data_IF_282908465711
#
_entry.id   IF_282908465711
#
_cell.length_a   1.000
_cell.length_b   1.000
_cell.length_c   1.000
_cell.angle_alpha   90.00
_cell.angle_beta   90.00
_cell.angle_gamma   90.00
#
_symmetry.space_group_name_H-M   'P 1'
#
loop_
_entity.id
_entity.type
_entity.pdbx_description
1 polymer ?
#
# COMPACT_ATOMS: atom_id res chain seq x y z
N UNK A 1 -56.13 61.00 -54.70
CA UNK A 1 -55.04 61.28 -55.97
C UNK A 1 -53.76 60.92 -55.66
N UNK A 2 -53.10 61.89 -54.87
CA UNK A 2 -52.05 61.95 -53.79
C UNK A 2 -51.33 60.65 -52.81
N UNK A 3 -52.42 59.98 -52.38
CA UNK A 3 -52.35 58.78 -51.56
C UNK A 3 -52.33 57.72 -52.22
N UNK A 4 -52.49 57.19 -53.49
CA UNK A 4 -53.05 56.25 -54.25
C UNK A 4 -51.19 56.12 -54.70
N UNK A 5 -50.88 57.28 -55.31
CA UNK A 5 -49.33 57.24 -55.74
C UNK A 5 -47.97 56.97 -54.89
N UNK A 6 -48.62 57.26 -53.76
CA UNK A 6 -47.77 56.83 -52.52
C UNK A 6 -47.51 55.27 -52.78
N UNK A 7 -49.11 54.92 -52.42
CA UNK A 7 -49.24 53.40 -52.19
C UNK A 7 -48.46 52.59 -53.54
N UNK A 8 -48.69 53.23 -54.96
CA UNK A 8 -48.01 52.36 -55.86
C UNK A 8 -46.58 52.68 -56.04
N UNK A 9 -46.27 53.78 -55.75
CA UNK A 9 -44.68 54.00 -55.70
C UNK A 9 -43.83 53.29 -54.46
N UNK A 10 -44.29 52.96 -53.46
CA UNK A 10 -44.25 51.45 -52.13
C UNK A 10 -44.25 50.04 -52.59
N UNK A 11 -45.27 49.49 -53.47
CA UNK A 11 -45.30 48.75 -54.15
C UNK A 11 -44.63 47.93 -55.03
N UNK A 12 -43.98 49.13 -55.49
CA UNK A 12 -43.09 49.18 -56.94
C UNK A 12 -41.42 49.21 -55.78
N UNK A 13 -41.51 49.66 -54.80
CA UNK A 13 -39.95 49.70 -54.38
C UNK A 13 -40.01 48.31 -53.99
N UNK A 14 -41.11 47.80 -52.93
CA UNK A 14 -41.34 46.47 -52.73
C UNK A 14 -40.93 45.16 -53.90
N UNK A 15 -41.62 45.41 -55.13
CA UNK A 15 -41.00 44.93 -56.36
C UNK A 15 -40.18 44.78 -56.91
N UNK A 16 -39.42 46.16 -56.10
CA UNK A 16 -37.69 45.77 -56.48
C UNK A 16 -36.73 45.38 -55.54
N UNK A 17 -36.89 44.34 -54.32
CA UNK A 17 -36.68 44.20 -53.23
C UNK A 17 -36.82 42.67 -53.89
N UNK A 18 -35.61 41.82 -54.71
CA UNK A 18 -35.30 40.23 -55.20
C UNK A 18 -35.56 39.79 -54.03
N UNK A 19 -36.64 38.80 -53.33
CA UNK A 19 -36.74 38.37 -52.00
C UNK A 19 -35.90 37.08 -51.45
N UNK A 20 -35.98 36.71 -53.39
CA UNK A 20 -34.55 35.56 -53.65
C UNK A 20 -33.19 35.84 -53.48
N UNK A 21 -32.68 36.67 -53.71
CA UNK A 21 -31.82 37.61 -53.32
C UNK A 21 -31.14 37.64 -52.08
N UNK A 22 -32.40 38.39 -51.48
CA UNK A 22 -31.77 38.31 -49.82
C UNK A 22 -31.71 37.59 -49.29
N UNK A 23 -33.14 36.28 -49.45
CA UNK A 23 -32.74 34.86 -48.69
C UNK A 23 -31.05 34.17 -49.39
N UNK A 24 -31.03 33.96 -50.43
CA UNK A 24 -29.58 33.68 -50.72
C UNK A 24 -28.62 34.64 -49.71
N UNK A 25 -28.38 36.07 -50.02
CA UNK A 25 -27.58 36.06 -48.83
C UNK A 25 -27.82 35.98 -47.39
N UNK A 26 -28.61 36.32 -47.15
CA UNK A 26 -29.13 35.75 -45.43
C UNK A 26 -28.72 34.21 -44.93
N UNK A 27 -29.20 33.38 -46.10
CA UNK A 27 -28.10 31.96 -46.08
C UNK A 27 -26.79 31.73 -46.02
N UNK A 28 -25.55 32.65 -47.21
CA UNK A 28 -24.57 32.96 -47.13
C UNK A 28 -24.22 33.27 -45.75
N UNK A 29 -24.52 34.80 -45.10
CA UNK A 29 -23.91 35.37 -43.62
C UNK A 29 -24.90 34.59 -42.93
N UNK A 30 -25.69 33.43 -42.49
CA UNK A 30 -25.83 32.55 -41.30
C UNK A 30 -24.41 31.50 -41.71
N UNK A 31 -24.37 30.73 -42.91
CA UNK A 31 -23.07 29.79 -42.77
C UNK A 31 -21.73 30.66 -42.70
N UNK A 32 -21.37 31.68 -43.02
CA UNK A 32 -20.47 32.62 -42.52
C UNK A 32 -20.24 32.37 -41.28
N UNK A 33 -21.11 32.99 -40.41
CA UNK A 33 -21.66 32.88 -39.01
C UNK A 33 -21.08 31.92 -38.27
N UNK A 34 -21.81 30.42 -39.03
CA UNK A 34 -21.62 29.19 -38.25
C UNK A 34 -19.85 28.81 -38.46
N UNK A 35 -19.34 29.09 -39.70
CA UNK A 35 -17.75 28.76 -39.58
C UNK A 35 -17.27 29.52 -38.92
N UNK A 36 -17.57 31.29 -38.76
CA UNK A 36 -17.23 31.72 -37.51
C UNK A 36 -16.88 31.32 -36.44
N UNK A 37 -18.43 31.02 -35.82
CA UNK A 37 -18.19 30.57 -34.22
C UNK A 37 -17.96 28.97 -34.13
N UNK A 38 -17.66 28.43 -35.08
CA UNK A 38 -16.50 27.27 -35.12
C UNK A 38 -15.39 27.57 -35.09
N UNK A 39 -14.99 28.39 -35.72
CA UNK A 39 -13.57 28.45 -35.05
C UNK A 39 -13.00 29.51 -33.98
N UNK A 40 -14.12 30.27 -33.45
CA UNK A 40 -14.32 30.96 -32.16
C UNK A 40 -13.66 29.50 -30.93
N UNK A 41 -14.63 28.73 -30.95
CA UNK A 41 -14.68 27.65 -30.24
C UNK A 41 -13.46 26.93 -30.19
N UNK A 42 -12.39 26.92 -31.35
CA UNK A 42 -11.62 26.15 -32.10
C UNK A 42 -10.52 27.08 -30.88
N UNK A 43 -10.10 28.42 -31.15
CA UNK A 43 -9.53 28.79 -30.77
C UNK A 43 -9.57 29.29 -29.08
N UNK A 44 -10.87 29.61 -28.59
CA UNK A 44 -11.14 29.29 -27.66
C UNK A 44 -10.58 28.23 -26.58
N UNK A 45 -10.35 26.95 -27.21
CA UNK A 45 -9.70 25.88 -26.84
C UNK A 45 -8.31 25.61 -26.59
N UNK A 46 -7.62 26.53 -27.59
CA UNK A 46 -6.58 26.04 -28.33
C UNK A 46 -5.72 27.15 -26.64
N UNK A 47 -6.69 28.77 -26.66
CA UNK A 47 -6.16 29.66 -25.68
C UNK A 47 -6.31 29.21 -24.07
N UNK A 48 -7.20 28.01 -23.99
CA UNK A 48 -7.25 27.15 -22.59
C UNK A 48 -5.91 26.00 -22.54
N UNK A 49 -6.13 25.71 -23.16
CA UNK A 49 -4.56 24.89 -23.57
C UNK A 49 -3.43 25.36 -23.27
N UNK A 50 -3.19 26.05 -23.86
CA UNK A 50 -1.92 27.17 -23.52
C UNK A 50 -1.76 27.97 -22.44
N UNK A 51 -2.96 28.39 -21.85
CA UNK A 51 -2.94 28.53 -20.54
C UNK A 51 -2.46 27.34 -19.38
N UNK A 52 -3.26 26.67 -19.63
CA UNK A 52 -2.97 25.16 -18.94
C UNK A 52 -1.43 24.76 -19.26
N UNK A 53 -1.08 25.18 -20.13
CA UNK A 53 0.67 24.60 -20.53
C UNK A 53 1.38 25.36 -19.80
N UNK A 54 1.63 27.10 -19.85
CA UNK A 54 1.87 28.17 -18.98
C UNK A 54 1.87 27.92 -17.59
N UNK A 55 0.38 28.16 -17.03
CA UNK A 55 0.77 27.49 -15.47
C UNK A 55 1.78 26.44 -15.20
N UNK A 56 1.60 25.09 -15.36
CA UNK A 56 2.57 24.33 -15.69
C UNK A 56 4.00 24.38 -15.71
N UNK A 57 4.22 25.45 -16.55
CA UNK A 57 5.69 25.70 -16.69
C UNK A 57 5.79 26.35 -15.54
N UNK A 58 5.34 27.54 -15.09
CA UNK A 58 5.51 28.45 -13.85
C UNK A 58 5.89 27.60 -13.05
N UNK A 59 4.59 26.49 -12.50
CA UNK A 59 5.11 25.39 -11.35
C UNK A 59 6.63 24.69 -11.94
N UNK A 60 6.92 24.26 -12.64
CA UNK A 60 7.99 23.81 -13.45
C UNK A 60 8.94 24.17 -12.75
N UNK A 61 8.95 25.74 -13.96
CA UNK A 61 10.43 26.83 -13.18
C UNK A 61 10.46 27.12 -11.78
N UNK A 62 9.45 27.10 -10.80
CA UNK A 62 9.07 27.49 -9.28
C UNK A 62 9.81 26.56 -8.61
N UNK A 63 9.89 25.01 -8.88
CA UNK A 63 10.15 23.80 -8.88
C UNK A 63 11.70 23.76 -8.73
N UNK A 64 11.99 23.98 -10.24
CA UNK A 64 13.43 24.03 -10.56
C UNK A 64 14.34 25.04 -9.30
N UNK A 65 13.68 26.71 -9.55
CA UNK A 65 14.42 27.61 -9.04
C UNK A 65 14.58 27.09 -7.29
N UNK A 66 13.59 26.46 -7.03
CA UNK A 66 13.91 25.77 -5.20
C UNK A 66 15.24 24.33 -5.38
N UNK A 67 15.02 24.10 -6.13
CA UNK A 67 16.05 22.43 -6.51
C UNK A 67 17.35 23.35 -6.55
N UNK A 68 17.72 24.46 -7.27
CA UNK A 68 18.73 24.78 -7.25
C UNK A 68 19.50 25.40 -5.81
N UNK A 69 18.41 26.80 -5.32
CA UNK A 69 18.51 27.32 -3.98
C UNK A 69 19.07 25.87 -3.12
N UNK A 70 18.11 24.77 -3.03
CA UNK A 70 19.03 24.00 -1.89
C UNK A 70 20.20 23.45 -1.95
N UNK A 71 20.41 22.74 -3.61
CA UNK A 71 22.11 22.52 -4.06
C UNK A 71 22.59 23.48 -4.03
N UNK A 72 22.46 24.97 -4.03
CA UNK A 72 23.26 25.85 -3.40
C UNK A 72 23.74 26.32 -2.20
N UNK A 73 22.80 25.66 -0.94
CA UNK A 73 23.00 25.55 0.61
C UNK A 73 23.50 24.40 1.00
N UNK A 74 23.39 23.52 0.10
CA UNK A 74 23.89 21.99 0.49
C UNK A 74 25.67 22.07 -0.27
N UNK A 75 25.86 22.77 -1.20
CA UNK A 75 27.31 23.20 -1.75
C UNK A 75 28.03 23.80 -0.35
N UNK A 76 27.84 24.76 -0.49
CA UNK A 76 27.97 26.00 0.65
C UNK A 76 28.45 25.64 1.76
N UNK A 77 27.44 24.41 2.52
CA UNK A 77 27.90 23.44 3.47
C UNK A 77 29.02 22.53 3.81
N UNK A 78 28.90 21.78 2.48
CA UNK A 78 29.99 20.78 2.13
C UNK A 78 31.66 21.96 1.79
N UNK A 79 31.51 22.84 0.86
CA UNK A 79 32.74 23.89 1.41
C UNK A 79 32.91 24.74 2.48
N UNK A 80 32.40 24.70 3.22
CA UNK A 80 32.54 25.12 4.51
C UNK A 80 33.36 24.15 5.39
N UNK A 81 32.83 23.16 5.73
CA UNK A 81 33.31 21.54 5.95
C UNK A 81 34.56 21.34 5.59
N UNK A 82 34.77 21.23 4.39
CA UNK A 82 36.31 20.86 3.78
C UNK A 82 36.94 21.88 4.04
N UNK A 83 37.06 23.49 4.03
CA UNK A 83 37.79 24.54 4.93
C UNK A 83 38.11 23.87 5.91
N UNK A 84 37.18 23.65 6.66
CA UNK A 84 37.63 22.85 8.65
C UNK A 84 38.14 22.19 8.58
N UNK A 85 38.48 21.15 7.41
CA UNK A 85 39.05 19.77 7.91
C UNK A 85 40.58 20.29 7.19
N UNK A 86 40.52 21.16 6.21
CA UNK A 86 41.95 21.40 5.58
C UNK A 86 42.78 22.32 6.37
N UNK A 87 41.95 23.12 6.76
CA UNK A 87 42.85 23.87 8.33
C UNK A 87 43.29 23.11 9.57
N UNK A 88 42.50 21.71 9.76
CA UNK A 88 43.02 21.21 10.49
C UNK A 88 43.85 20.01 10.07
N UNK A 89 43.91 19.34 8.84
CA UNK A 89 45.27 19.01 8.20
C UNK A 89 46.37 20.17 8.30
N UNK A 90 46.31 21.18 7.49
CA UNK A 90 47.31 21.83 7.76
C UNK A 90 47.85 22.22 9.26
N UNK A 91 47.07 22.25 10.52
CA UNK A 91 47.73 22.00 11.54
C UNK A 91 48.26 20.51 11.97
N UNK A 92 47.90 19.78 11.39
CA UNK A 92 48.49 18.24 12.00
C UNK A 92 49.91 18.22 11.36
N UNK A 93 49.66 18.36 10.04
CA UNK A 93 50.85 18.56 9.12
C UNK A 93 51.98 19.66 9.87
N UNK A 94 51.65 21.04 10.36
CA UNK A 94 52.79 21.59 10.78
C UNK A 94 53.28 20.92 12.13
N UNK A 95 52.04 20.11 12.98
CA UNK A 95 52.57 19.40 14.22
C UNK A 95 53.16 18.40 13.98
N UNK A 96 53.27 17.71 12.69
CA UNK A 96 54.26 16.48 12.52
C UNK A 96 55.74 17.35 11.63
N UNK A 97 55.89 18.20 11.79
CA UNK A 97 57.27 18.81 11.32
C UNK A 97 58.19 18.29 11.76
N UNK A 98 59.08 17.22 11.34
CA UNK A 98 59.71 16.18 11.84
C UNK A 98 61.02 16.17 12.68
N UNK A 99 61.08 16.24 14.15
CA UNK A 99 62.28 15.61 14.68
C UNK A 99 62.28 14.50 14.64
N UNK A 100 62.91 14.04 13.43
CA UNK A 100 63.22 12.63 12.79
C UNK A 100 62.26 11.92 12.90
N UNK A 101 61.39 11.60 11.74
CA UNK A 101 60.64 10.51 11.58
C UNK A 101 60.98 8.75 11.86
N UNK A 102 60.62 8.46 12.62
CA UNK A 102 61.13 6.94 12.98
C UNK A 102 61.13 5.65 10.91
N UNK A 103 61.99 5.59 10.34
CA UNK A 103 62.66 4.97 9.29
C UNK A 103 61.19 3.93 9.47
N UNK A 104 60.45 3.52 8.45
CA UNK A 104 59.18 2.33 8.31
C UNK A 104 60.48 1.44 7.83
N UNK A 105 60.52 0.33 8.70
CA UNK A 105 61.74 -0.70 8.27
C UNK A 105 61.33 -1.88 7.51
N UNK A 106 61.87 -2.61 6.68
CA UNK A 106 62.07 -3.86 6.09
C UNK A 106 61.17 -4.87 6.64
N UNK A 107 60.86 -5.18 8.03
CA UNK A 107 60.17 -6.34 9.10
C UNK A 107 58.92 -5.49 9.17
N UNK A 108 58.75 -3.66 9.22
CA UNK A 108 57.48 -3.53 9.52
C UNK A 108 57.01 -4.36 8.03
N UNK A 109 57.30 -3.40 7.03
CA UNK A 109 56.62 -4.17 5.33
C UNK A 109 56.15 -5.39 5.27
N UNK A 110 57.24 -6.74 5.70
CA UNK A 110 56.99 -7.99 5.90
C UNK A 110 56.05 -7.97 6.62
N UNK A 111 56.12 -7.73 8.02
CA UNK A 111 54.45 -7.96 8.75
C UNK A 111 53.05 -7.33 8.78
N UNK A 112 53.13 -6.26 7.75
CA UNK A 112 51.90 -5.94 7.03
C UNK A 112 51.34 -6.67 6.00
N UNK A 113 52.49 -7.57 4.97
CA UNK A 113 52.61 -8.43 4.14
C UNK A 113 51.76 -9.39 4.47
N UNK A 114 52.15 -9.99 5.70
CA UNK A 114 51.59 -10.88 6.64
C UNK A 114 50.24 -11.03 6.91
N UNK A 115 50.05 -9.68 7.64
CA UNK A 115 48.67 -9.70 8.06
C UNK A 115 47.20 -9.77 6.92
N UNK A 116 47.88 -9.03 5.41
CA UNK A 116 46.96 -8.80 4.18
C UNK A 116 46.53 -9.89 3.80
N UNK A 117 48.06 -10.54 3.95
CA UNK A 117 47.76 -12.05 3.09
C UNK A 117 46.95 -13.29 4.35
N UNK A 118 46.88 -13.28 5.60
CA UNK A 118 46.20 -13.96 6.69
C UNK A 118 44.50 -13.22 6.20
N UNK A 119 44.60 -11.70 6.50
CA UNK A 119 43.20 -11.20 6.25
C UNK A 119 42.42 -11.78 4.99
N UNK A 120 43.15 -11.36 3.41
CA UNK A 120 43.00 -12.15 2.53
C UNK A 120 42.29 -13.70 2.73
N UNK A 121 43.26 -14.50 3.14
CA UNK A 121 42.67 -15.86 3.40
C UNK A 121 41.80 -15.91 4.38
N UNK A 122 41.40 -15.42 5.07
CA UNK A 122 39.88 -15.49 5.93
C UNK A 122 38.81 -15.40 5.12
N UNK A 123 38.92 -13.62 4.38
CA UNK A 123 37.74 -13.13 4.18
C UNK A 123 37.51 -14.29 2.42
N UNK A 124 38.64 -15.04 1.73
CA UNK A 124 38.24 -15.84 0.79
C UNK A 124 37.16 -17.10 1.44
N UNK A 125 37.35 -17.49 2.88
CA UNK A 125 36.80 -18.87 3.37
C UNK A 125 35.48 -18.47 3.80
N UNK A 126 35.04 -17.23 4.38
CA UNK A 126 34.00 -16.12 4.53
C UNK A 126 33.34 -16.26 3.48
N UNK A 127 33.91 -15.76 2.14
CA UNK A 127 32.87 -15.65 0.80
C UNK A 127 32.86 -17.33 0.55
N UNK A 128 33.17 -18.53 0.95
CA UNK A 128 32.97 -19.63 -0.08
C UNK A 128 31.74 -20.15 1.58
N UNK A 129 31.93 -19.53 2.41
CA UNK A 129 30.78 -20.13 3.16
C UNK A 129 29.61 -19.55 2.78
N UNK A 130 29.48 -18.43 2.76
CA UNK A 130 28.56 -17.52 2.31
C UNK A 130 27.77 -18.01 1.38
N UNK A 131 28.72 -18.60 -0.25
CA UNK A 131 28.14 -19.34 -1.03
C UNK A 131 27.20 -20.46 -1.08
N UNK A 132 27.78 -21.45 -0.03
CA UNK A 132 27.19 -22.80 0.54
C UNK A 132 26.23 -22.45 0.83
N UNK A 133 26.02 -21.37 2.05
CA UNK A 133 24.86 -20.95 2.72
C UNK A 133 23.66 -20.36 1.91
N UNK A 134 24.10 -19.48 0.76
CA UNK A 134 23.40 -18.99 -0.29
C UNK A 134 22.45 -20.33 -1.34
N UNK A 135 23.30 -20.91 -1.58
CA UNK A 135 22.99 -22.29 -2.62
C UNK A 135 22.17 -23.02 -1.32
N UNK A 136 22.34 -23.63 0.00
CA UNK A 136 21.36 -24.18 0.77
C UNK A 136 19.92 -23.53 0.89
N UNK A 137 20.00 -22.42 1.07
CA UNK A 137 19.04 -21.59 1.02
C UNK A 137 18.39 -21.68 -0.22
N UNK A 138 18.91 -21.38 -1.61
CA UNK A 138 18.51 -21.59 -2.75
C UNK A 138 17.54 -22.86 -2.77
N UNK A 139 18.18 -23.78 -2.32
CA UNK A 139 17.56 -25.35 -2.15
C UNK A 139 16.11 -24.98 -1.53
N UNK A 140 15.84 -24.67 -0.07
CA UNK A 140 15.18 -24.69 1.04
C UNK A 140 14.13 -23.91 0.11
N UNK A 141 13.69 -22.93 -0.58
CA UNK A 141 13.41 -21.99 -1.14
C UNK A 141 13.05 -22.89 -2.25
N UNK A 142 13.13 -23.30 -3.33
CA UNK A 142 12.65 -24.25 -4.03
C UNK A 142 11.99 -25.74 -3.59
N UNK A 143 12.29 -26.12 -2.73
CA UNK A 143 11.56 -27.51 -1.58
C UNK A 143 10.05 -26.39 -1.14
N UNK A 144 10.39 -25.38 -0.48
CA UNK A 144 9.25 -24.83 -0.17
C UNK A 144 8.01 -24.61 -1.27
N UNK A 145 8.61 -23.77 -2.44
CA UNK A 145 8.06 -23.72 -3.68
C UNK A 145 7.24 -24.66 -3.94
N UNK A 146 7.40 -26.11 -4.44
CA UNK A 146 7.42 -26.83 -4.59
C UNK A 146 6.13 -27.60 -4.12
N UNK A 147 5.93 -27.38 -2.51
CA UNK A 147 5.36 -27.85 -1.37
C UNK A 147 4.06 -26.78 -1.42
N UNK A 148 4.43 -25.17 -2.03
CA UNK A 148 3.27 -24.59 -2.02
C UNK A 148 2.48 -25.08 -3.07
N UNK A 149 3.06 -25.36 -4.07
CA UNK A 149 2.68 -25.82 -5.61
C UNK A 149 1.62 -26.96 -5.76
N UNK A 150 2.68 -28.07 -4.50
CA UNK A 150 1.26 -29.29 -4.45
C UNK A 150 -0.19 -28.78 -3.35
N UNK A 151 0.23 -28.17 -2.76
CA UNK A 151 -0.88 -27.80 -1.60
C UNK A 151 -1.92 -27.20 -2.29
N UNK A 152 -1.64 -25.71 -3.11
CA UNK A 152 -2.65 -25.14 -4.12
C UNK A 152 -2.92 -25.96 -5.33
N UNK A 153 -2.65 -27.15 -5.57
CA UNK A 153 -3.08 -28.06 -6.03
C UNK A 153 -4.36 -28.75 -6.05
N UNK A 154 -3.75 -29.58 -4.58
CA UNK A 154 -4.90 -29.89 -3.62
C UNK A 154 -6.03 -29.67 -3.46
N UNK A 155 -6.05 -28.03 -3.14
CA UNK A 155 -6.96 -27.30 -2.58
C UNK A 155 -7.83 -26.54 -4.03
N UNK A 156 -7.12 -26.99 -4.89
CA UNK A 156 -8.07 -26.19 -6.48
C UNK A 156 -9.10 -27.62 -7.25
N UNK A 157 -8.40 -28.73 -6.64
CA UNK A 157 -8.66 -29.64 -6.98
C UNK A 157 -10.03 -30.35 -6.12
N UNK A 158 -9.85 -29.93 -4.90
CA UNK A 158 -11.10 -30.13 -4.17
C UNK A 158 -12.05 -29.16 -4.37
N UNK A 159 -11.92 -27.77 -4.78
CA UNK A 159 -13.15 -27.12 -5.29
C UNK A 159 -13.34 -27.33 -6.42
N UNK A 160 -12.88 -27.88 -7.12
CA UNK A 160 -13.13 -28.35 -8.26
C UNK A 160 -14.52 -29.60 -7.88
N UNK A 161 -14.19 -30.48 -7.01
CA UNK A 161 -14.82 -31.83 -6.55
C UNK A 161 -16.60 -30.76 -5.86
N UNK A 162 -16.37 -29.80 -5.06
CA UNK A 162 -17.42 -29.24 -4.67
C UNK A 162 -17.89 -28.57 -5.58
N UNK A 163 -17.47 -27.83 -6.60
CA UNK A 163 -18.02 -27.78 -7.41
C UNK A 163 -18.83 -28.35 -8.47
N UNK A 164 -18.50 -29.62 -8.58
CA UNK A 164 -19.55 -30.16 -9.67
C UNK A 164 -20.07 -30.98 -8.71
N UNK A 165 -20.15 -31.49 -7.13
CA UNK A 165 -20.84 -32.15 -6.61
C UNK A 165 -22.35 -30.90 -5.94
N UNK A 166 -22.12 -29.86 -6.17
CA UNK A 166 -22.69 -28.72 -5.88
C UNK A 166 -23.73 -28.25 -7.32
N UNK A 167 -23.43 -28.77 -8.51
CA UNK A 167 -24.04 -28.88 -9.31
C UNK A 167 -24.64 -29.79 -10.06
N UNK A 168 -24.34 -31.34 -9.75
CA UNK A 168 -25.06 -32.22 -9.26
C UNK A 168 -26.39 -31.86 -8.55
N UNK A 169 -26.38 -31.24 -7.41
CA UNK A 169 -27.52 -31.12 -6.24
C UNK A 169 -27.92 -30.07 -6.97
N UNK A 170 -28.17 -29.28 -7.77
CA UNK A 170 -28.93 -28.51 -8.10
C UNK A 170 -29.86 -28.57 -8.96
N UNK A 171 -28.85 -29.62 -10.19
CA UNK A 171 -29.41 -30.26 -11.07
C UNK A 171 -30.44 -30.94 -10.86
N UNK A 172 -30.41 -32.22 -9.36
CA UNK A 172 -31.22 -32.81 -8.91
C UNK A 172 -32.87 -32.00 -8.31
N UNK A 173 -32.32 -30.65 -7.35
CA UNK A 173 -33.10 -29.66 -7.23
C UNK A 173 -34.03 -29.59 -8.20
N UNK A 174 -33.35 -28.79 -9.32
CA UNK A 174 -34.03 -28.71 -10.55
C UNK A 174 -35.00 -29.92 -11.36
N UNK A 175 -34.58 -31.17 -11.05
CA UNK A 175 -35.50 -32.43 -11.77
C UNK A 175 -36.62 -32.74 -10.98
N UNK A 176 -36.64 -32.34 -9.83
CA UNK A 176 -37.60 -32.32 -8.57
C UNK A 176 -38.61 -31.46 -8.58
N UNK A 177 -37.67 -29.99 -9.08
CA UNK A 177 -38.82 -29.03 -9.21
C UNK A 177 -39.43 -28.61 -10.45
N UNK A 178 -39.29 -29.16 -11.64
CA UNK A 178 -39.82 -29.07 -12.42
C UNK A 178 -40.97 -29.88 -13.34
N UNK A 179 -41.18 -30.88 -12.23
CA UNK A 179 -42.58 -31.28 -11.76
C UNK A 179 -43.65 -30.19 -11.91
N UNK A 180 -44.39 -29.74 -11.86
CA UNK A 180 -45.70 -29.18 -12.22
C UNK A 180 -45.61 -27.99 -11.04
N UNK A 181 -46.18 -26.72 -11.81
CA UNK A 181 -46.51 -25.76 -10.39
C UNK A 181 -47.19 -26.20 -9.72
N UNK A 182 -47.40 -26.97 -8.61
CA UNK A 182 -48.67 -27.67 -7.52
C UNK A 182 -49.06 -26.13 -6.77
N UNK A 183 -50.13 -25.68 -6.67
CA UNK A 183 -50.38 -24.78 -6.00
C UNK A 183 -50.11 -24.97 -4.82
N UNK A 184 -49.24 -24.75 -4.33
CA UNK A 184 -48.98 -24.72 -2.16
C UNK A 184 -50.57 -24.26 -1.57
N UNK A 185 -51.01 -24.80 -1.72
CA UNK A 185 -51.96 -24.08 -0.79
C UNK A 185 -51.47 -24.26 0.84
N UNK A 186 -51.08 -23.56 1.25
CA UNK A 186 -49.95 -23.55 2.73
C UNK A 186 -51.63 -23.39 3.28
N UNK A 187 -51.64 -24.50 3.64
CA UNK A 187 -52.31 -24.51 4.71
C UNK A 187 -51.82 -23.48 6.37
N UNK A 188 -52.38 -22.89 7.25
CA UNK A 188 -52.46 -22.41 8.45
C UNK A 188 -51.27 -23.76 9.25
N UNK A 189 -52.34 -24.86 9.35
CA UNK A 189 -51.29 -25.85 10.05
C UNK A 189 -50.24 -26.39 9.32
N UNK A 190 -49.79 -26.35 8.09
CA UNK A 190 -48.46 -26.85 7.00
C UNK A 190 -47.25 -25.45 7.46
N UNK A 191 -47.99 -24.34 7.57
CA UNK A 191 -47.09 -23.49 7.64
C UNK A 191 -46.82 -23.24 9.30
N UNK A 192 -47.53 -23.59 10.18
CA UNK A 192 -46.94 -23.68 11.76
C UNK A 192 -46.27 -24.85 12.14
N UNK A 193 -46.21 -26.05 10.94
CA UNK A 193 -45.18 -26.98 11.33
C UNK A 193 -44.00 -27.01 10.59
N UNK A 194 -43.97 -25.83 9.37
CA UNK A 194 -42.78 -25.88 8.91
C UNK A 194 -42.25 -24.84 9.79
N UNK A 195 -42.91 -23.54 10.24
CA UNK A 195 -42.22 -22.91 11.13
C UNK A 195 -41.48 -23.44 12.73
N UNK A 196 -42.26 -24.43 12.94
CA UNK A 196 -41.96 -25.08 14.30
C UNK A 196 -40.74 -25.97 13.89
N UNK A 197 -40.09 -26.29 12.59
CA UNK A 197 -39.31 -27.25 12.21
C UNK A 197 -38.12 -25.80 12.01
N UNK A 198 -38.50 -24.63 11.30
CA UNK A 198 -37.28 -23.97 11.51
C UNK A 198 -36.65 -23.15 13.25
N UNK A 199 -37.84 -23.45 13.69
CA UNK A 199 -37.76 -23.10 14.79
C UNK A 199 -36.98 -24.08 15.58
N UNK A 200 -37.18 -25.26 15.78
CA UNK A 200 -35.57 -25.97 16.65
C UNK A 200 -34.77 -25.90 15.70
N UNK A 201 -34.35 -25.99 14.55
CA UNK A 201 -33.14 -25.67 14.02
C UNK A 201 -32.25 -24.36 14.59
N UNK A 202 -33.21 -23.00 14.58
CA UNK A 202 -32.42 -22.55 15.18
C UNK A 202 -32.17 -21.87 16.70
N UNK A 203 -33.37 -22.97 17.43
CA UNK A 203 -33.22 -23.02 18.66
C UNK A 203 -31.78 -24.06 19.45
N UNK A 204 -31.28 -24.93 18.53
CA UNK A 204 -30.42 -26.04 18.97
C UNK A 204 -30.89 -26.40 20.43
N UNK A 205 -31.40 -27.06 20.30
CA UNK A 205 -31.78 -28.60 21.69
C UNK A 205 -31.40 -29.95 21.06
N UNK A 206 -30.24 -30.19 21.57
CA UNK A 206 -30.41 -31.77 21.08
C UNK A 206 -30.82 -32.16 22.29
N UNK A 207 -31.43 -33.56 21.79
CA UNK A 207 -31.80 -34.66 23.04
C UNK A 207 -31.34 -35.94 22.23
N UNK A 208 -30.27 -36.41 23.64
CA UNK A 208 -29.74 -37.76 23.59
C UNK A 208 -30.79 -38.68 23.96
N UNK A 209 -30.72 -39.94 23.51
CA UNK A 209 -31.19 -40.91 24.47
C UNK A 209 -30.58 -42.37 23.93
N UNK A 210 -30.11 -43.12 25.17
CA UNK A 210 -29.22 -44.59 25.34
C UNK A 210 -29.79 -45.36 24.39
N UNK A 211 -28.94 -46.09 23.83
CA UNK A 211 -28.84 -48.07 24.04
C UNK A 211 -30.23 -48.51 23.80
N UNK A 212 -29.78 -49.54 23.05
CA UNK A 212 -29.33 -50.76 22.60
C UNK A 212 -29.32 -51.45 21.31
N UNK A 213 -27.86 -52.23 20.69
CA UNK A 213 -27.83 -52.55 19.19
C UNK A 213 -28.68 -53.71 18.86
N UNK A 214 -28.48 -54.92 17.96
CA UNK A 214 -27.07 -54.44 17.43
C UNK A 214 -27.04 -54.61 15.15
N UNK A 215 -25.77 -54.38 14.46
CA UNK A 215 -25.27 -54.86 13.07
C UNK A 215 -25.74 -53.67 12.65
N UNK A 216 -24.70 -53.18 11.80
CA UNK A 216 -24.07 -53.18 10.80
C UNK A 216 -23.35 -52.37 9.94
N UNK A 217 -21.93 -52.16 9.69
CA UNK A 217 -20.97 -51.25 8.92
C UNK A 217 -21.63 -50.14 9.00
N UNK A 218 -20.06 -49.66 8.78
CA UNK A 218 -19.18 -48.48 8.54
C UNK A 218 -18.84 -47.31 9.03
N UNK A 219 -18.20 -47.50 9.98
CA UNK A 219 -17.92 -45.65 10.68
C UNK A 219 -17.14 -45.01 9.86
N UNK A 220 -17.95 -43.84 9.39
CA UNK A 220 -17.24 -42.71 9.09
C UNK A 220 -17.46 -41.62 9.80
N UNK A 221 -16.19 -41.06 11.11
CA UNK A 221 -15.88 -40.57 11.79
C UNK A 221 -15.95 -38.97 11.16
N UNK A 222 -17.33 -38.59 11.00
CA UNK A 222 -17.35 -36.85 10.72
C UNK A 222 -17.14 -35.81 11.59
N UNK A 223 -15.30 -35.82 11.76
CA UNK A 223 -14.97 -34.87 12.51
C UNK A 223 -15.54 -33.34 12.41
N UNK A 224 -16.19 -32.77 12.75
CA UNK A 224 -16.45 -31.08 12.42
C UNK A 224 -15.56 -30.56 12.76
N UNK A 225 -14.84 -30.20 11.87
CA UNK A 225 -14.03 -29.42 11.43
C UNK A 225 -14.89 -27.97 11.15
N UNK A 226 -15.46 -27.53 11.88
CA UNK A 226 -15.78 -25.85 12.28
C UNK A 226 -15.11 -25.56 12.07
N UNK A 227 -13.70 -25.04 11.12
CA UNK A 227 -13.23 -23.71 11.50
C UNK A 227 -13.48 -22.61 10.55
N UNK A 228 -14.59 -21.89 11.35
CA UNK A 228 -15.13 -20.31 10.55
C UNK A 228 -13.68 -19.43 11.49
N UNK A 229 -12.86 -19.00 10.03
CA UNK A 229 -12.27 -18.22 10.30
C UNK A 229 -12.85 -17.33 9.94
N UNK A 230 -13.38 -16.59 10.59
CA UNK A 230 -13.89 -14.95 10.94
C UNK A 230 -12.42 -14.61 11.11
N UNK A 231 -11.92 -14.05 10.95
CA UNK A 231 -10.71 -12.79 10.67
C UNK A 231 -11.05 -12.00 11.92
N UNK A 232 -10.68 -11.41 13.27
CA UNK A 232 -11.11 -10.60 14.08
C UNK A 232 -10.46 -9.36 13.38
N UNK A 233 -11.53 -8.62 13.51
CA UNK A 233 -11.11 -7.07 12.85
C UNK A 233 -10.18 -6.67 13.47
N UNK A 234 -8.85 -5.71 12.99
CA UNK A 234 -8.11 -4.85 13.33
C UNK A 234 -7.93 -3.78 13.75
N UNK A 235 -7.95 -3.12 15.06
CA UNK A 235 -8.36 -1.83 15.61
C UNK A 235 -7.09 -1.13 15.85
N UNK A 236 -5.90 -1.57 14.99
CA UNK A 236 -4.60 -0.84 15.54
C UNK A 236 -4.43 0.22 14.29
N UNK A 237 -4.34 1.31 14.60
CA UNK A 237 -3.43 2.29 13.78
C UNK A 237 -2.40 3.28 14.04
N UNK A 238 -1.28 3.12 13.04
CA UNK A 238 -0.30 4.17 13.31
C UNK A 238 -0.87 5.60 13.99
N UNK A 239 -0.31 5.94 15.06
CA UNK A 239 -0.70 7.41 15.62
C UNK A 239 0.58 8.23 15.20
N UNK A 240 1.49 7.83 15.55
CA UNK A 240 2.66 8.55 15.36
C UNK A 240 3.79 7.83 14.58
N UNK A 241 4.32 8.57 13.45
CA UNK A 241 5.82 8.14 13.48
C UNK A 241 6.87 9.18 13.69
N UNK A 242 7.97 9.40 14.60
CA UNK A 242 8.96 10.68 14.64
C UNK A 242 9.94 10.56 13.01
N UNK A 243 9.73 11.84 13.27
CA UNK A 243 10.51 12.16 11.77
C UNK A 243 12.23 11.79 11.85
N UNK A 244 13.02 11.94 12.91
CA UNK A 244 14.54 11.52 13.64
C UNK A 244 14.30 9.95 13.63
N UNK A 245 13.19 8.93 13.47
CA UNK A 245 13.40 7.66 13.89
C UNK A 245 13.21 7.53 15.41
N UNK A 246 13.09 8.08 16.19
CA UNK A 246 13.49 7.99 17.71
C UNK A 246 12.40 6.69 17.75
N UNK A 247 11.03 7.30 17.59
CA UNK A 247 9.89 6.44 18.47
C UNK A 247 8.81 6.28 17.15
N UNK A 248 7.57 5.21 16.98
CA UNK A 248 6.64 5.11 16.48
C UNK A 248 5.56 4.92 17.36
N UNK A 249 4.27 4.77 17.92
CA UNK A 249 3.49 4.83 18.30
C UNK A 249 2.11 4.51 17.67
N UNK A 250 1.43 3.35 18.08
CA UNK A 250 0.22 2.83 18.30
C UNK A 250 -0.69 2.78 18.95
N UNK A 251 -1.97 3.31 18.36
CA UNK A 251 -3.15 3.18 18.91
C UNK A 251 -4.37 1.99 18.57
N UNK A 252 -5.08 1.88 19.90
CA UNK A 252 -6.00 0.94 19.79
C UNK A 252 -7.26 1.88 19.26
N UNK A 253 -7.68 1.81 18.95
CA UNK A 253 -8.99 2.32 17.93
C UNK A 253 -10.16 1.94 18.44
N UNK A 254 -10.15 0.80 19.09
CA UNK A 254 -11.15 0.14 19.26
C UNK A 254 -12.18 1.21 20.57
N UNK A 255 -13.59 1.12 20.86
CA UNK A 255 -14.09 1.56 22.00
C UNK A 255 -14.24 0.24 23.22
N UNK A 256 -14.37 -0.94 23.10
CA UNK A 256 -14.59 -1.73 23.98
C UNK A 256 -13.79 -2.89 23.45
N UNK A 257 -12.83 -3.26 22.61
CA UNK A 257 -12.34 -4.10 22.66
C UNK A 257 -10.90 -4.35 22.74
N UNK A 258 -10.44 -4.96 23.74
CA UNK A 258 -8.95 -5.11 23.70
C UNK A 258 -8.44 -5.89 22.30
N UNK A 259 -6.65 -5.33 22.19
CA UNK A 259 -6.40 -6.36 20.95
C UNK A 259 -4.99 -6.95 21.42
N UNK A 260 -5.12 -8.50 21.02
CA UNK A 260 -3.95 -8.73 21.40
C UNK A 260 -2.77 -8.75 20.32
N UNK A 261 -1.77 -8.40 20.93
CA UNK A 261 -0.47 -7.82 19.67
C UNK A 261 0.84 -9.21 19.92
N UNK A 262 0.35 -9.93 20.67
CA UNK A 262 1.42 -10.88 21.08
C UNK A 262 2.17 -11.51 19.80
N UNK A 263 3.69 -11.34 19.93
CA UNK A 263 4.32 -11.70 18.71
C UNK A 263 4.05 -11.35 17.38
N UNK A 264 3.30 -10.47 17.42
CA UNK A 264 3.28 -9.55 16.14
C UNK A 264 4.56 -8.91 15.66
N UNK A 265 4.63 -8.60 14.40
CA UNK A 265 6.11 -8.02 14.13
C UNK A 265 5.45 -6.94 13.33
N UNK A 266 6.61 -5.85 14.21
CA UNK A 266 6.48 -4.38 13.52
C UNK A 266 7.66 -3.86 12.64
N UNK A 267 7.78 -3.56 11.08
CA UNK A 267 8.68 -3.67 10.16
C UNK A 267 8.71 -2.15 9.87
N UNK A 268 9.85 -1.42 9.56
CA UNK A 268 10.25 -0.24 9.64
C UNK A 268 11.46 0.01 8.24
N UNK A 269 10.84 0.48 7.09
CA UNK A 269 11.75 0.49 5.81
C UNK A 269 11.85 1.79 5.42
N UNK A 270 12.89 2.09 4.26
CA UNK A 270 12.70 2.98 3.76
C UNK A 270 13.79 3.02 2.56
N UNK A 271 13.93 4.11 1.70
CA UNK A 271 15.13 3.45 0.80
C UNK A 271 16.17 3.85 0.33
N UNK A 272 16.81 4.26 1.56
CA UNK A 272 18.13 4.01 2.22
C UNK A 272 18.15 2.64 2.36
N UNK A 273 17.62 1.69 2.13
CA UNK A 273 17.58 -0.04 2.79
C UNK A 273 17.85 0.15 3.97
N UNK A 274 17.31 0.72 4.88
CA UNK A 274 17.32 0.76 5.70
C UNK A 274 16.19 -0.72 6.24
N UNK A 275 16.42 -1.68 7.14
CA UNK A 275 15.08 -2.15 7.45
C UNK A 275 15.37 -2.47 9.10
N UNK A 276 14.63 -2.24 10.05
CA UNK A 276 14.31 -2.47 11.30
C UNK A 276 12.91 -3.14 11.81
N UNK A 277 12.88 -4.36 12.59
CA UNK A 277 12.11 -5.19 12.63
C UNK A 277 11.73 -5.26 14.46
N UNK A 278 10.84 -5.19 15.09
CA UNK A 278 10.91 -4.81 16.35
C UNK A 278 9.48 -6.24 16.57
N UNK A 279 9.27 -7.16 17.51
CA UNK A 279 8.57 -8.47 17.80
C UNK A 279 8.30 -7.77 19.24
N UNK A 280 6.53 -8.03 19.10
CA UNK A 280 5.96 -7.76 20.52
C UNK A 280 6.02 -9.11 21.51
N UNK A 281 6.26 -8.76 22.86
CA UNK A 281 6.33 -9.67 23.94
C UNK A 281 5.22 -11.00 23.66
N UNK A 282 5.12 -11.91 24.00
CA UNK A 282 4.05 -12.96 23.37
C UNK A 282 3.02 -12.53 24.25
N UNK A 283 2.60 -12.02 25.03
CA UNK A 283 1.37 -11.65 25.94
C UNK A 283 0.89 -9.85 25.81
N UNK A 284 1.34 -9.75 25.02
CA UNK A 284 1.25 -7.70 24.34
C UNK A 284 0.07 -7.94 24.42
N UNK A 285 -0.96 -7.18 25.00
CA UNK A 285 -2.28 -6.85 24.88
C UNK A 285 -2.45 -5.46 25.42
N UNK A 286 -2.98 -4.52 23.83
CA UNK A 286 -3.23 -3.22 23.79
C UNK A 286 -4.91 -3.06 24.03
N UNK A 287 -5.37 -2.52 25.08
CA UNK A 287 -6.67 -1.96 25.53
C UNK A 287 -7.26 -1.21 24.76
N UNK A 288 -8.41 -0.77 24.67
CA UNK A 288 -9.35 0.34 23.76
C UNK A 288 -8.64 1.77 24.50
N UNK A 289 -8.93 2.61 23.11
CA UNK A 289 -8.66 3.77 23.23
C UNK A 289 -7.48 4.09 23.81
N UNK A 290 -5.76 3.03 23.94
CA UNK A 290 -4.72 3.13 24.43
C UNK A 290 -4.22 2.91 23.81
N UNK A 291 -2.98 3.96 23.59
CA UNK A 291 -1.69 3.52 22.88
C UNK A 291 -0.10 3.21 23.76
N UNK A 292 0.67 2.72 22.55
CA UNK A 292 1.75 2.25 22.69
C UNK A 292 2.88 2.73 22.07
N UNK A 293 3.97 3.42 22.92
CA UNK A 293 5.46 3.80 22.02
C UNK A 293 6.25 3.30 21.88
N UNK A 294 6.77 2.35 20.93
CA UNK A 294 8.16 1.88 20.73
C UNK A 294 8.60 2.76 20.54
N UNK A 295 10.16 2.96 21.13
CA UNK A 295 11.10 3.53 20.69
C UNK A 295 12.53 3.00 20.35
N UNK A 296 13.27 3.30 19.63
CA UNK A 296 14.43 2.95 19.31
C UNK A 296 15.24 2.68 20.18
N UNK A 297 16.50 1.98 20.19
CA UNK A 297 17.65 1.95 21.28
C UNK A 297 18.06 2.90 21.14
N UNK A 298 18.12 3.28 23.30
CA UNK A 298 18.36 4.93 24.09
C UNK A 298 17.67 5.55 23.42
N UNK A 299 16.57 5.53 22.83
CA UNK A 299 15.73 7.22 22.80
C UNK A 299 14.31 6.80 23.66
N UNK A 300 14.14 6.25 24.67
CA UNK A 300 13.25 6.28 25.31
C UNK A 300 13.62 4.88 26.53
N UNK A 301 12.53 4.55 27.64
CA UNK A 301 12.16 3.89 28.59
C UNK A 301 11.74 2.98 28.39
N UNK A 302 12.01 1.76 28.58
CA UNK A 302 11.03 0.41 28.30
C UNK A 302 10.20 0.61 29.76
N UNK A 303 9.25 0.55 29.79
CA UNK A 303 7.69 0.34 30.70
C UNK A 303 6.52 -0.20 29.60
N UNK A 304 6.53 -1.49 30.03
CA UNK A 304 4.93 -1.91 29.29
C UNK A 304 4.33 -1.34 30.07
N UNK A 305 2.68 -1.53 29.98
CA UNK A 305 2.41 -1.57 28.24
C UNK A 305 2.65 -0.17 27.60
N UNK A 306 3.03 0.82 28.42
CA UNK A 306 2.90 2.66 27.94
C UNK A 306 4.03 2.23 27.26
N UNK A 307 5.61 2.04 26.99
CA UNK A 307 6.39 2.01 25.99
C UNK A 307 7.93 0.67 26.37
N UNK A 308 7.75 0.34 25.03
CA UNK A 308 8.74 -0.55 24.85
C UNK A 308 10.17 0.24 23.99
N UNK A 309 11.35 -1.11 23.84
CA UNK A 309 12.27 -0.19 22.64
C UNK A 309 12.54 -1.38 22.26
N UNK A 310 13.04 -0.89 20.94
CA UNK A 310 13.24 -2.23 20.08
C UNK A 310 14.66 -1.65 20.04
N UNK A 311 15.74 -2.92 20.72
CA UNK A 311 17.17 -3.16 21.06
C UNK A 311 17.76 -3.49 19.38
N UNK A 312 17.13 -3.76 18.21
CA UNK A 312 17.82 -3.74 16.91
C UNK A 312 18.84 -3.05 16.18
N UNK A 313 18.33 -1.77 17.13
CA UNK A 313 18.61 -0.40 16.22
C UNK A 313 18.51 0.64 16.96
N UNK A 314 19.36 1.51 16.96
CA UNK A 314 19.45 3.02 17.50
C UNK A 314 18.14 4.50 16.69
N UNK A 315 17.55 4.06 15.48
CA UNK A 315 16.82 4.23 15.20
C UNK A 315 15.96 3.64 13.90
N UNK A 316 14.87 3.50 13.97
CA UNK A 316 13.65 3.21 13.09
C UNK A 316 14.05 3.63 11.42
N UNK A 317 13.64 3.28 10.71
CA UNK A 317 13.91 4.00 9.02
C UNK A 317 13.39 5.17 9.09
N UNK A 318 14.00 6.22 8.40
CA UNK A 318 13.67 7.57 8.42
C UNK A 318 13.73 8.05 6.92
N UNK A 319 13.00 9.23 6.39
CA UNK A 319 13.17 10.37 5.12
C UNK A 319 11.71 9.67 4.11
N UNK A 320 11.77 10.75 3.23
CA UNK A 320 10.61 11.14 2.32
C UNK A 320 10.14 9.97 2.13
N UNK A 321 10.39 8.64 1.57
CA UNK A 321 9.63 7.10 1.31
C UNK A 321 10.39 6.33 2.67
N UNK A 322 9.24 6.53 3.73
CA UNK A 322 8.87 5.88 4.81
C UNK A 322 7.83 4.82 4.54
N UNK A 323 8.01 3.40 4.56
CA UNK A 323 7.08 3.06 5.08
C UNK A 323 7.57 1.52 6.09
N UNK A 324 6.37 1.38 6.96
CA UNK A 324 5.98 1.03 8.15
C UNK A 324 4.92 -0.28 8.19
N UNK A 325 5.01 -1.79 8.60
CA UNK A 325 4.13 -2.62 8.33
C UNK A 325 4.29 -3.04 9.78
N UNK A 326 2.48 -3.68 10.15
CA UNK A 326 2.21 -4.35 11.57
C UNK A 326 1.88 -5.66 11.07
N UNK A 327 2.90 -6.93 10.87
CA UNK A 327 2.24 -8.12 11.10
C UNK A 327 1.66 -9.22 12.10
N UNK A 328 0.45 -9.75 12.28
CA UNK A 328 0.37 -10.87 13.11
C UNK A 328 1.48 -11.98 13.00
N UNK A 329 1.20 -13.04 13.73
CA UNK A 329 1.82 -13.85 14.49
C UNK A 329 1.84 -15.03 13.13
N UNK A 330 0.63 -14.98 12.04
CA UNK A 330 0.70 -15.30 10.62
C UNK A 330 0.93 -15.06 9.80
N UNK A 331 1.80 -14.00 9.88
CA UNK A 331 2.50 -12.97 8.50
C UNK A 331 1.71 -12.23 8.31
N UNK A 332 0.62 -12.06 8.60
CA UNK A 332 -0.54 -11.69 7.65
C UNK A 332 -0.67 -10.12 8.57
N UNK A 333 -0.54 -9.08 6.90
CA UNK A 333 -0.53 -7.94 7.20
C UNK A 333 -1.64 -7.19 7.80
N UNK A 334 -1.89 -6.43 9.12
CA UNK A 334 -2.42 -6.27 9.95
C UNK A 334 -2.91 -4.56 10.13
N UNK A 335 -1.93 -3.56 9.50
CA UNK A 335 -1.55 -2.66 9.65
C UNK A 335 -0.38 -2.00 8.44
N UNK A 336 -0.44 -0.89 7.78
CA UNK A 336 0.60 -0.11 6.72
C UNK A 336 0.84 1.48 6.96
N UNK A 337 1.37 2.04 7.34
CA UNK A 337 1.74 3.35 7.10
C UNK A 337 3.11 3.93 5.84
N UNK A 338 2.00 3.97 4.86
CA UNK A 338 3.44 4.69 3.76
C UNK A 338 3.41 6.09 4.26
N UNK A 339 4.58 6.68 4.22
CA UNK A 339 4.78 8.39 4.28
C UNK A 339 5.43 8.38 2.25
N UNK A 340 4.67 9.06 1.77
CA UNK A 340 6.16 9.59 0.36
C UNK A 340 5.31 11.00 0.59
N UNK A 341 6.77 11.86 0.61
CA UNK A 341 6.26 13.13 -0.22
C UNK A 341 6.63 13.40 -1.33
N UNK A 342 5.25 13.47 -2.45
CA UNK A 342 5.58 13.87 -3.44
C UNK A 342 5.32 15.27 -3.37
N UNK A 343 6.16 15.83 -3.80
CA UNK A 343 6.25 17.51 -3.50
C UNK A 343 7.07 17.85 -2.09
N UNK A 344 8.27 18.21 -2.31
CA UNK A 344 9.36 19.32 -2.01
C UNK A 344 9.10 20.75 -2.28
N UNK A 345 7.86 21.55 -2.09
CA UNK A 345 8.18 23.07 -2.50
C UNK A 345 7.64 23.86 -1.37
N UNK A 346 8.35 24.64 -1.34
CA UNK A 346 7.73 25.81 -0.19
C UNK A 346 7.44 25.86 1.15
N UNK A 347 8.68 25.84 2.52
CA UNK A 347 8.78 27.17 3.04
C UNK A 347 9.89 27.60 3.76
N UNK A 348 10.45 28.43 3.78
CA UNK A 348 11.55 29.46 4.90
C UNK A 348 12.41 28.57 5.48
N UNK A 349 13.46 28.64 5.53
CA UNK A 349 14.09 30.25 6.05
C UNK A 349 15.65 30.47 4.97
#
# INVERSE_FOLDING_TARGET
RRSSFRFEAAQREYAQLDEDALLVKLCDIRMKLSLAEGRGKRIEEECRRIRLENQKIIEDQSSQRLIIDREGIDRNAYERRAADLLVECESLLESFRPSTARRYTFDDIESDRRLFRSAIDSAMIDIRRQYENNRLLEALIADFEEAKAADLMSAESQVREDQVQLKNMMDQYDSITSGSPVPQTYTIASLRQEILRYRELLYGIGSGILSDGPTAAGALSIVHHRASSRERPCFITFLKVAADGSYITLENTSLDSDQDLGEWTLRSTSSTLKLVSYTFPRDFILTPQNTVQIYARGRGVHNPPHSLVCESDTTFATGDDLSVFLYDNNGQERAHLSQRSFFRSFSSF
#
